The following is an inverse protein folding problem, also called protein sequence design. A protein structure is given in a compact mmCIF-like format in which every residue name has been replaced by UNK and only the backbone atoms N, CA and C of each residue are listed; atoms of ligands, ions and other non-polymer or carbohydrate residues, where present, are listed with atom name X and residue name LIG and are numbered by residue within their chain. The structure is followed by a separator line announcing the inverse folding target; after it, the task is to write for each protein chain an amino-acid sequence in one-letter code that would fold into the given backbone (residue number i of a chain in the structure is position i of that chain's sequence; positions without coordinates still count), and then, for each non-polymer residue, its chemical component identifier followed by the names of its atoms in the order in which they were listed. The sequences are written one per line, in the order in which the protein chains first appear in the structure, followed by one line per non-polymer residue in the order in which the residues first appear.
data_IF_567308336900
#
_entry.id   IF_567308336900
#
_cell.length_a   1.000
_cell.length_b   1.000
_cell.length_c   1.000
_cell.angle_alpha   90.00
_cell.angle_beta   90.00
_cell.angle_gamma   90.00
#
_symmetry.space_group_name_H-M   'P 1'
#
loop_
_entity.id
_entity.type
_entity.pdbx_description
1 polymer ?
#
# COMPACT_ATOMS: atom_id res chain seq x y z
N UNK A 1 -15.10 -22.95 14.91
CA UNK A 1 -14.93 -21.73 15.58
C UNK A 1 -15.11 -20.84 14.22
N UNK A 2 -16.50 -20.19 13.47
CA UNK A 2 -16.21 -19.03 12.51
C UNK A 2 -16.40 -17.82 13.07
N UNK A 3 -15.54 -17.56 13.13
CA UNK A 3 -15.75 -15.74 13.29
C UNK A 3 -16.37 -15.32 12.38
N UNK A 4 -17.46 -14.79 12.90
CA UNK A 4 -18.09 -13.77 11.35
C UNK A 4 -16.90 -12.35 11.49
N UNK A 5 -16.97 -12.09 10.23
CA UNK A 5 -15.51 -11.11 9.87
C UNK A 5 -16.69 -9.58 10.17
N UNK A 6 -15.70 -9.05 10.93
CA UNK A 6 -15.83 -7.93 11.67
C UNK A 6 -16.54 -6.71 10.54
N UNK A 7 -18.01 -6.20 10.99
CA UNK A 7 -18.60 -5.45 10.00
C UNK A 7 -17.96 -4.25 9.11
N UNK A 8 -18.42 -4.37 8.18
CA UNK A 8 -17.63 -3.83 6.71
C UNK A 8 -17.00 -2.22 7.29
N UNK A 9 -18.02 -1.37 8.28
CA UNK A 9 -17.67 -0.62 8.98
C UNK A 9 -16.44 -0.38 10.20
N UNK A 10 -16.32 -1.63 10.75
CA UNK A 10 -15.55 -1.73 11.84
C UNK A 10 -14.31 -1.65 11.32
N UNK A 11 -14.05 -2.69 10.25
CA UNK A 11 -12.85 -3.11 9.23
C UNK A 11 -12.16 -1.53 9.08
N UNK A 12 -12.83 -0.33 8.13
CA UNK A 12 -13.06 0.63 7.38
C UNK A 12 -12.24 1.46 8.94
N UNK A 13 -12.92 1.42 10.36
CA UNK A 13 -12.38 2.60 11.19
C UNK A 13 -10.69 1.47 11.84
N UNK A 14 -10.76 0.54 12.17
CA UNK A 14 -9.82 -0.18 12.49
C UNK A 14 -8.33 -0.20 11.45
N UNK A 15 -8.57 -0.17 9.67
CA UNK A 15 -7.39 0.59 8.90
C UNK A 15 -7.49 1.68 9.02
N UNK A 16 -7.78 2.48 9.38
CA UNK A 16 -7.99 3.76 9.58
C UNK A 16 -7.41 4.35 10.69
N UNK A 17 -7.56 3.59 11.66
CA UNK A 17 -6.67 3.92 12.83
C UNK A 17 -5.70 3.00 12.67
N UNK A 18 -5.01 2.19 12.14
CA UNK A 18 -3.69 1.68 11.91
C UNK A 18 -2.69 3.04 11.06
N UNK A 19 -3.66 3.52 9.70
CA UNK A 19 -2.64 4.44 9.21
C UNK A 19 -2.73 5.89 9.92
N UNK A 20 -3.28 6.08 10.78
CA UNK A 20 -3.46 7.37 11.60
C UNK A 20 -2.18 7.03 12.45
N UNK A 21 -2.05 6.20 13.03
CA UNK A 21 -0.64 5.98 14.06
C UNK A 21 0.51 5.79 13.26
N UNK A 22 0.89 4.98 11.88
CA UNK A 22 1.82 4.86 10.91
C UNK A 22 1.69 6.37 10.90
N UNK A 23 0.99 7.28 10.44
CA UNK A 23 1.49 8.94 9.93
C UNK A 23 1.94 9.53 11.01
N UNK A 24 1.09 8.96 12.40
CA UNK A 24 1.73 9.83 13.76
C UNK A 24 3.42 9.35 13.91
N UNK A 25 4.02 8.10 13.80
CA UNK A 25 5.64 7.69 13.58
C UNK A 25 6.11 7.95 12.80
N UNK A 26 5.91 8.35 11.25
CA UNK A 26 6.42 8.95 10.64
C UNK A 26 6.74 10.84 10.61
N UNK A 27 5.91 11.17 11.44
CA UNK A 27 5.63 12.75 11.35
C UNK A 27 6.71 12.94 12.64
N UNK A 28 6.69 12.15 13.44
CA UNK A 28 7.84 12.34 15.16
C UNK A 28 9.20 11.99 14.38
N UNK A 29 9.43 10.94 12.93
CA UNK A 29 10.62 10.71 12.77
C UNK A 29 11.68 11.70 11.64
N UNK A 30 10.40 12.28 10.70
CA UNK A 30 10.51 12.86 9.53
C UNK A 30 10.23 14.53 9.77
N UNK A 31 9.18 14.85 10.73
CA UNK A 31 8.95 16.10 11.16
C UNK A 31 7.76 16.58 9.60
N UNK A 32 7.82 17.62 9.05
CA UNK A 32 7.29 18.32 7.94
C UNK A 32 7.35 17.18 6.63
N UNK A 33 8.56 16.37 6.66
CA UNK A 33 8.34 15.75 5.12
C UNK A 33 7.61 14.51 5.27
N UNK A 34 7.31 13.87 6.47
CA UNK A 34 6.24 12.96 7.03
C UNK A 34 4.71 13.50 6.38
N UNK A 35 4.54 14.59 5.98
CA UNK A 35 3.08 15.13 5.51
C UNK A 35 2.99 14.38 3.88
N UNK A 36 4.26 14.26 3.67
CA UNK A 36 4.25 13.74 1.82
C UNK A 36 3.97 12.26 1.40
N UNK A 37 4.63 11.28 2.44
CA UNK A 37 5.10 9.77 1.93
C UNK A 37 3.14 8.81 2.20
N UNK A 38 1.82 9.94 2.93
CA UNK A 38 1.31 9.41 3.44
C UNK A 38 0.16 9.51 1.90
N UNK A 39 0.58 10.52 1.38
CA UNK A 39 -0.57 10.65 0.31
C UNK A 39 0.21 10.68 -1.84
N UNK A 40 -0.78 9.56 -1.59
CA UNK A 40 -0.23 8.62 -3.32
C UNK A 40 -0.35 9.58 -4.35
N UNK A 41 -1.34 10.72 -4.43
CA UNK A 41 -1.04 11.99 -5.52
C UNK A 41 0.32 12.65 -5.87
N UNK A 42 1.03 13.18 -4.65
CA UNK A 42 2.20 14.03 -5.34
C UNK A 42 2.83 12.60 -5.61
N UNK A 43 3.47 11.50 -5.82
CA UNK A 43 3.86 10.53 -6.32
C UNK A 43 3.70 10.24 -7.58
N UNK A 44 2.37 10.20 -7.73
CA UNK A 44 1.63 10.31 -9.58
C UNK A 44 2.14 11.50 -9.90
N UNK A 45 2.45 12.65 -9.65
CA UNK A 45 2.68 14.01 -10.11
C UNK A 45 4.39 13.77 -10.32
N UNK A 46 5.09 13.03 -9.73
CA UNK A 46 6.79 12.65 -9.68
C UNK A 46 6.43 11.63 -11.04
N UNK A 47 6.21 10.82 -11.24
CA UNK A 47 6.43 9.59 -12.04
C UNK A 47 5.74 10.13 -13.75
N UNK A 48 4.34 10.81 -13.58
CA UNK A 48 3.86 11.15 -14.72
C UNK A 48 4.83 11.88 -15.87
N UNK A 49 5.56 12.77 -15.51
CA UNK A 49 6.34 13.04 -17.02
C UNK A 49 7.72 12.24 -17.50
N UNK A 50 7.89 11.20 -16.62
CA UNK A 50 9.28 10.44 -16.82
C UNK A 50 8.51 9.19 -17.15
N UNK A 51 7.41 8.86 -17.36
CA UNK A 51 6.44 7.38 -17.95
C UNK A 51 5.58 7.66 -19.18
N UNK A 52 5.49 9.25 -19.11
CA UNK A 52 4.65 9.79 -20.13
C UNK A 52 4.99 9.47 -22.26
N UNK A 53 6.50 9.86 -21.90
CA UNK A 53 6.93 9.27 -23.35
C UNK A 53 7.39 8.38 -23.85
N UNK A 54 7.24 7.08 -22.63
CA UNK A 54 6.92 6.00 -23.39
C UNK A 54 5.86 5.41 -23.33
N UNK A 55 4.65 5.73 -22.17
CA UNK A 55 3.40 4.92 -22.63
C UNK A 55 1.82 5.93 -22.81
N UNK A 56 2.41 7.18 -22.70
CA UNK A 56 1.19 8.06 -22.87
C UNK A 56 0.69 8.54 -21.73
N UNK A 57 -0.11 9.85 -22.05
CA UNK A 57 -0.45 10.13 -20.54
C UNK A 57 -1.30 9.27 -19.59
N UNK A 58 -2.43 9.07 -20.07
CA UNK A 58 -3.27 8.08 -19.53
C UNK A 58 -3.40 7.03 -19.04
N UNK A 59 -2.17 6.01 -19.74
CA UNK A 59 -1.71 5.08 -19.33
C UNK A 59 -0.30 5.38 -18.13
N UNK A 60 0.38 6.56 -18.40
CA UNK A 60 1.45 7.13 -17.87
C UNK A 60 0.62 7.05 -16.01
N UNK A 61 -0.63 8.03 -16.19
CA UNK A 61 -1.16 8.37 -15.02
C UNK A 61 -1.65 6.52 -14.22
N UNK A 62 -2.47 5.90 -14.97
CA UNK A 62 -3.08 4.49 -14.80
C UNK A 62 -1.48 3.83 -13.89
N UNK A 63 -0.62 3.85 -14.25
CA UNK A 63 0.59 3.16 -13.44
C UNK A 63 0.87 4.07 -12.40
N UNK A 64 1.09 5.33 -12.60
CA UNK A 64 1.46 6.04 -11.48
C UNK A 64 0.52 5.32 -10.16
N UNK A 65 -1.09 5.85 -10.91
CA UNK A 65 -1.73 5.46 -9.49
C UNK A 65 -1.80 4.04 -8.79
N UNK A 66 -1.58 3.34 -9.66
CA UNK A 66 -1.45 2.15 -8.62
C UNK A 66 0.01 1.55 -8.57
N UNK A 67 1.03 2.38 -8.85
CA UNK A 67 2.23 2.17 -7.80
C UNK A 67 1.99 3.51 -6.55
N UNK A 68 1.15 4.24 -6.15
CA UNK A 68 0.96 5.25 -5.46
C UNK A 68 -0.03 5.27 -4.43
N UNK A 69 -0.67 4.43 -4.80
CA UNK A 69 -2.30 4.45 -3.76
C UNK A 69 -2.26 3.26 -2.67
N UNK A 70 -1.08 2.41 -2.28
CA UNK A 70 -0.84 1.65 -1.27
C UNK A 70 0.13 1.84 -0.83
N UNK A 71 0.57 3.35 -0.90
CA UNK A 71 1.67 3.39 0.32
C UNK A 71 1.66 3.56 1.47
N UNK A 72 0.64 3.94 1.88
CA UNK A 72 -0.03 3.59 3.48
C UNK A 72 0.51 2.25 3.63
N UNK A 73 -0.15 1.52 3.39
CA UNK A 73 0.16 0.03 3.34
C UNK A 73 1.76 -0.49 3.90
N UNK A 74 2.56 0.02 2.77
CA UNK A 74 3.66 -0.14 2.83
C UNK A 74 4.27 0.82 3.89
N UNK A 75 3.97 2.29 3.83
CA UNK A 75 4.79 2.96 5.31
C UNK A 75 4.43 1.68 6.67
N UNK A 76 3.28 0.94 6.85
CA UNK A 76 3.18 0.45 7.68
C UNK A 76 4.10 -1.11 7.75
N UNK A 77 3.91 -1.44 6.77
CA UNK A 77 5.28 -2.42 6.98
C UNK A 77 6.89 -2.06 7.34
N UNK A 78 7.05 -0.77 7.24
CA UNK A 78 8.45 -0.38 7.05
C UNK A 78 8.14 0.18 8.90
N UNK A 79 7.33 0.94 9.37
CA UNK A 79 6.86 1.15 10.58
C UNK A 79 6.98 0.23 11.47
N UNK A 80 6.21 -0.84 11.31
CA UNK A 80 6.44 -2.06 11.92
C UNK A 80 7.59 -2.91 12.08
N UNK A 81 8.76 -3.00 10.78
CA UNK A 81 9.64 -3.67 11.31
C UNK A 81 10.76 -2.36 11.85
N UNK A 82 10.42 -1.13 11.91
CA UNK A 82 11.37 -0.50 12.80
C UNK A 82 11.26 -0.33 13.84
N UNK A 83 9.51 -0.13 14.30
CA UNK A 83 9.16 -0.35 15.60
C UNK A 83 8.01 -1.38 16.19
N UNK A 84 8.28 -2.56 16.26
CA UNK A 84 7.11 -3.24 16.24
C UNK A 84 6.37 -3.60 17.40
N UNK A 85 7.55 -3.11 18.82
CA UNK A 85 6.57 -2.54 19.68
C UNK A 85 5.82 -1.94 20.13
N UNK A 86 5.54 -0.57 19.02
CA UNK A 86 4.32 0.43 18.88
C UNK A 86 3.19 -0.02 18.39
N UNK A 87 2.99 -1.32 18.12
CA UNK A 87 1.79 -2.11 17.80
C UNK A 87 1.08 -3.12 18.42
N UNK A 88 0.14 -3.11 18.64
CA UNK A 88 -0.53 -4.41 19.04
C UNK A 88 -0.60 -5.28 18.10
N UNK A 89 -1.15 -6.71 18.51
CA UNK A 89 -1.29 -7.92 17.40
C UNK A 89 -2.64 -7.44 16.90
N UNK A 90 -4.00 -6.72 17.11
CA UNK A 90 -4.94 -6.63 16.37
C UNK A 90 -4.02 -5.50 15.07
N UNK A 91 -3.31 -4.60 15.46
CA UNK A 91 -2.99 -3.18 14.79
C UNK A 91 -2.31 -4.13 13.76
N UNK A 92 -1.52 -4.99 13.79
CA UNK A 92 -0.33 -5.87 13.31
C UNK A 92 -1.58 -6.92 11.95
N UNK A 93 -2.47 -7.51 12.82
CA UNK A 93 -3.19 -8.48 11.80
C UNK A 93 -4.06 -7.55 10.87
N UNK A 94 -4.67 -6.17 11.38
CA UNK A 94 -5.09 -4.90 10.30
C UNK A 94 -4.41 -4.66 9.17
N UNK A 95 -2.82 -4.44 9.79
CA UNK A 95 -2.20 -4.18 8.89
C UNK A 95 -1.38 -4.59 7.35
N UNK A 96 -1.41 -5.98 8.27
CA UNK A 96 -0.76 -7.09 7.15
C UNK A 96 -1.91 -7.65 6.16
N UNK A 97 -2.89 -7.87 6.70
CA UNK A 97 -4.34 -7.90 6.11
C UNK A 97 -4.45 -6.95 4.76
N UNK A 98 -3.78 -5.68 4.95
CA UNK A 98 -3.97 -4.32 4.72
C UNK A 98 -3.25 -4.90 3.31
N UNK A 99 -1.76 -4.75 3.46
CA UNK A 99 -1.15 -5.03 2.53
C UNK A 99 -0.65 -6.27 1.67
N UNK A 100 -1.09 -7.57 2.30
CA UNK A 100 -1.71 -8.62 1.29
C UNK A 100 -2.63 -8.92 0.79
N UNK A 101 -3.95 -7.71 0.61
CA UNK A 101 -4.83 -7.81 0.23
C UNK A 101 -4.59 -6.36 -0.99
N UNK A 102 -4.04 -5.54 -0.47
CA UNK A 102 -4.14 -4.40 -1.34
C UNK A 102 -3.14 -3.97 -2.25
N UNK A 103 -1.65 -4.35 -1.89
CA UNK A 103 -0.24 -4.19 -2.77
C UNK A 103 0.22 -5.12 -3.74
N UNK A 104 -0.53 -6.49 -3.74
CA UNK A 104 -0.27 -7.17 -4.80
C UNK A 104 -1.24 -6.85 -6.00
N UNK A 105 -3.04 -6.82 -5.56
CA UNK A 105 -4.00 -6.47 -6.99
C UNK A 105 -3.02 -5.04 -7.97
N UNK A 106 -2.51 -4.13 -7.22
CA UNK A 106 -2.37 -2.75 -7.60
C UNK A 106 -0.73 -3.13 -8.30
N UNK A 107 0.19 -3.78 -7.56
CA UNK A 107 1.56 -4.13 -8.20
C UNK A 107 1.04 -5.02 -9.58
N UNK A 108 0.08 -5.64 -9.83
CA UNK A 108 0.04 -6.57 -10.83
C UNK A 108 -0.85 -5.77 -11.82
N UNK A 109 -1.86 -5.00 -11.62
CA UNK A 109 -1.95 -4.12 -12.20
C UNK A 109 -1.23 -3.04 -13.04
N UNK A 110 -0.32 -2.36 -12.37
CA UNK A 110 0.59 -1.75 -12.94
C UNK A 110 1.66 -2.56 -13.53
N UNK A 111 2.25 -3.82 -13.16
CA UNK A 111 3.00 -4.50 -13.94
C UNK A 111 2.53 -4.76 -15.48
N UNK A 112 1.05 -5.08 -15.60
CA UNK A 112 0.02 -5.48 -16.63
C UNK A 112 0.23 -4.00 -17.62
N UNK A 113 0.11 -2.65 -16.97
CA UNK A 113 0.25 -1.94 -18.04
C UNK A 113 1.65 -1.51 -18.57
N UNK A 114 2.84 -1.93 -17.21
CA UNK A 114 3.91 -1.35 -17.74
C UNK A 114 4.54 -2.40 -18.89
N UNK A 115 3.93 -3.73 -19.37
CA UNK A 115 4.12 -4.61 -20.42
C UNK A 115 5.05 -5.75 -19.41
N UNK A 116 5.53 -5.90 -17.84
CA UNK A 116 5.65 -6.82 -17.26
C UNK A 116 4.66 -7.24 -16.32
N UNK A 117 3.82 -8.66 -17.18
CA UNK A 117 2.97 -8.85 -15.97
C UNK A 117 3.70 -9.84 -15.10
N UNK A 118 3.14 -9.86 -13.92
CA UNK A 118 3.28 -10.49 -12.11
C UNK A 118 3.24 -12.31 -13.13
N UNK A 119 4.96 -12.42 -13.02
CA UNK A 119 4.17 -13.86 -13.01
C UNK A 119 4.57 -14.73 -11.64
N UNK A 120 4.31 -16.14 -11.92
CA UNK A 120 4.21 -16.97 -10.66
C UNK A 120 5.62 -17.51 -9.92
N UNK A 121 6.38 -16.84 -9.91
CA UNK A 121 7.81 -17.21 -9.23
C UNK A 121 8.09 -18.25 -8.48
N UNK A 122 6.91 -18.11 -7.53
CA UNK A 122 6.62 -18.99 -6.34
C UNK A 122 5.62 -20.31 -6.66
N UNK A 123 5.24 -20.49 -7.29
CA UNK A 123 4.33 -21.82 -7.24
C UNK A 123 3.28 -21.56 -6.73
N UNK A 124 2.39 -20.49 -6.26
CA UNK A 124 1.45 -20.57 -5.47
C UNK A 124 0.13 -20.41 -5.58
N UNK A 125 0.10 -20.17 -7.20
CA UNK A 125 -1.33 -20.11 -8.06
C UNK A 125 -1.71 -21.98 -8.53
N UNK A 126 -0.65 -22.78 -8.61
CA UNK A 126 -1.22 -24.27 -8.91
C UNK A 126 -1.20 -25.03 -7.37
N UNK A 127 -1.15 -24.52 -6.72
CA UNK A 127 -1.07 -25.55 -5.19
C UNK A 127 -2.68 -25.85 -4.71
N UNK A 128 -3.35 -25.81 -5.46
CA UNK A 128 -4.45 -26.13 -5.50
C UNK A 128 -4.81 -27.41 -5.15
#
# INVERSE_FOLDING_TARGET
MTSTPPDSHDACDAHQHVRKKVAAIFQELAGNRATQPTQGMPLVETMLPVLTPEFGPEKAYDIGFHLADWIEDASFLVALHFFPERFTREEIEVGVRGAVFHIPNHAAAAGALYGAPVEDIFGVLDAG
#
